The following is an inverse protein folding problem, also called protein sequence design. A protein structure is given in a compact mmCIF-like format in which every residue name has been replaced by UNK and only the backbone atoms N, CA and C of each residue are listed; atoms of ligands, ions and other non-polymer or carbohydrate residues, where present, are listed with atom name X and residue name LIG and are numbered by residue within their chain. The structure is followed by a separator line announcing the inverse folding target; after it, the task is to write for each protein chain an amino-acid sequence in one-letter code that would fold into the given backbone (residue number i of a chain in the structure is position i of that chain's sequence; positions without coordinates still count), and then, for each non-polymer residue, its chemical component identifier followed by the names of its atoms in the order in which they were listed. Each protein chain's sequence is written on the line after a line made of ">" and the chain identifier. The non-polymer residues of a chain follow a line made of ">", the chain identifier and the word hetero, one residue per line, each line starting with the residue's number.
data_IF_172695154921
#
_entry.id   IF_172695154921
#
_cell.length_a   1.000
_cell.length_b   1.000
_cell.length_c   1.000
_cell.angle_alpha   90.00
_cell.angle_beta   90.00
_cell.angle_gamma   90.00
#
_symmetry.space_group_name_H-M   'P 1'
#
loop_
_entity.id
_entity.type
_entity.pdbx_description
1 polymer ?
#
# COMPACT_ATOMS: atom_id res chain seq x y z
N UNK A 1 29.65 7.36 15.21
CA UNK A 1 28.73 7.09 13.41
C UNK A 1 28.05 5.49 13.53
N UNK A 2 26.42 6.67 13.24
CA UNK A 2 26.21 5.26 13.04
C UNK A 2 26.27 3.94 11.32
N UNK A 3 26.07 2.92 11.33
CA UNK A 3 26.65 2.36 10.46
C UNK A 3 26.01 2.51 9.07
N UNK A 4 26.02 2.32 7.78
CA UNK A 4 25.08 2.71 6.55
C UNK A 4 23.84 1.87 7.03
N UNK A 5 24.09 0.09 7.56
CA UNK A 5 22.91 -0.55 7.86
C UNK A 5 22.08 -0.08 8.64
N UNK A 6 22.01 0.83 9.74
CA UNK A 6 21.52 1.12 10.70
C UNK A 6 20.54 2.55 10.35
N UNK A 7 21.27 3.31 8.66
CA UNK A 7 20.41 4.00 8.52
C UNK A 7 19.67 3.72 7.67
N UNK A 8 19.95 2.95 6.64
CA UNK A 8 18.60 2.02 5.86
C UNK A 8 17.64 1.74 6.83
N UNK A 9 18.19 0.89 8.14
CA UNK A 9 17.06 0.62 9.21
C UNK A 9 16.18 1.62 9.30
N UNK A 10 17.02 2.57 10.12
CA UNK A 10 16.01 3.98 10.06
C UNK A 10 15.32 4.92 9.41
N UNK A 11 15.36 4.34 8.04
CA UNK A 11 14.79 5.03 6.67
C UNK A 11 13.65 4.69 7.28
N UNK A 12 12.00 5.80 7.40
CA UNK A 12 11.02 5.50 6.83
C UNK A 12 10.68 6.16 5.39
N UNK A 13 10.80 5.46 4.36
CA UNK A 13 10.67 5.69 2.75
C UNK A 13 9.22 5.50 2.17
N UNK A 14 8.58 4.55 3.46
CA UNK A 14 7.18 4.35 3.06
C UNK A 14 6.29 5.91 2.98
N UNK A 15 5.97 6.03 1.73
CA UNK A 15 4.66 7.15 1.49
C UNK A 15 3.66 7.11 2.59
N UNK A 16 3.32 8.19 3.15
CA UNK A 16 1.51 7.81 3.61
C UNK A 16 0.58 9.18 2.94
N UNK A 17 -0.30 9.06 3.07
CA UNK A 17 -1.44 9.99 3.17
C UNK A 17 -2.39 10.12 4.65
N UNK A 18 -2.29 11.07 5.24
CA UNK A 18 -3.26 10.93 6.81
C UNK A 18 -4.53 11.71 6.21
N UNK A 19 -5.40 11.61 6.77
CA UNK A 19 -6.52 12.14 7.32
C UNK A 19 -7.59 11.82 5.80
N UNK A 20 -7.10 11.01 5.70
CA UNK A 20 -8.09 10.02 4.63
C UNK A 20 -10.03 10.22 4.94
N UNK A 21 -10.87 10.88 4.25
CA UNK A 21 -11.77 10.83 4.73
C UNK A 21 -12.38 10.07 3.79
N UNK A 22 -13.18 8.91 4.56
CA UNK A 22 -14.26 8.37 3.61
C UNK A 22 -15.49 8.56 3.84
N UNK A 23 -16.41 9.16 2.97
CA UNK A 23 -17.97 9.49 3.25
C UNK A 23 -18.51 8.20 3.53
N UNK A 24 -18.47 7.12 2.70
CA UNK A 24 -19.85 6.08 2.43
C UNK A 24 -19.54 5.36 4.17
N UNK A 25 -18.16 5.35 4.58
CA UNK A 25 -18.52 5.01 6.27
C UNK A 25 -18.60 5.86 6.69
N UNK A 26 -18.17 7.23 7.16
CA UNK A 26 -18.24 8.32 8.31
C UNK A 26 -16.82 7.73 8.92
N UNK A 27 -15.95 7.67 8.27
CA UNK A 27 -14.68 7.54 9.24
C UNK A 27 -13.57 8.38 8.30
N UNK A 28 -12.58 8.70 8.83
CA UNK A 28 -11.17 8.97 8.80
C UNK A 28 -9.76 7.65 9.39
N UNK A 29 -8.90 7.85 8.09
CA UNK A 29 -8.21 6.62 8.27
C UNK A 29 -6.91 7.32 7.67
N UNK A 30 -5.65 6.92 8.26
CA UNK A 30 -4.27 7.14 7.67
C UNK A 30 -4.01 6.23 6.64
N UNK A 31 -3.24 6.38 5.38
CA UNK A 31 -3.46 5.11 4.48
C UNK A 31 -1.62 5.20 4.12
N UNK A 32 -1.58 4.35 4.39
CA UNK A 32 0.25 3.70 4.34
C UNK A 32 0.57 2.98 2.49
N UNK A 33 1.45 3.51 2.04
CA UNK A 33 2.41 2.58 1.05
C UNK A 33 2.84 1.06 1.58
N UNK A 34 2.41 0.00 0.94
CA UNK A 34 3.41 -0.92 1.02
C UNK A 34 4.83 -1.27 1.15
N UNK A 35 5.50 -1.57 2.02
CA UNK A 35 7.08 -2.24 1.87
C UNK A 35 6.97 -3.21 0.42
N UNK A 36 8.34 -2.78 -0.35
CA UNK A 36 8.44 -3.56 -1.64
C UNK A 36 8.26 -5.38 -1.46
N UNK A 37 8.67 -6.17 -0.57
CA UNK A 37 8.00 -7.43 0.01
C UNK A 37 6.73 -7.59 0.04
N UNK A 38 6.13 -7.16 0.62
CA UNK A 38 4.88 -7.15 0.69
C UNK A 38 4.11 -6.84 -0.88
N UNK A 39 4.43 -5.18 -1.44
CA UNK A 39 3.68 -5.26 -2.69
C UNK A 39 4.12 -6.18 -3.78
N UNK A 40 5.10 -7.03 -4.04
CA UNK A 40 5.74 -8.23 -4.75
C UNK A 40 4.98 -9.22 -4.62
N UNK A 41 5.03 -9.18 -3.17
CA UNK A 41 3.93 -10.63 -2.37
C UNK A 41 2.42 -11.11 -3.59
N UNK A 42 1.64 -9.27 -3.59
CA UNK A 42 0.93 -9.18 -4.33
C UNK A 42 1.14 -9.56 -5.78
N UNK A 43 1.66 -9.06 -6.32
CA UNK A 43 2.38 -8.67 -7.35
C UNK A 43 2.27 -10.47 -8.01
N UNK A 44 3.18 -11.52 -7.33
CA UNK A 44 3.06 -12.79 -7.77
C UNK A 44 1.95 -13.24 -7.07
N UNK A 45 1.01 -12.95 -6.53
CA UNK A 45 -0.25 -14.00 -6.05
C UNK A 45 -0.67 -14.01 -7.15
N UNK A 46 -1.19 -12.35 -7.71
CA UNK A 46 -2.31 -11.84 -9.03
C UNK A 46 -1.40 -12.65 -10.56
N UNK A 47 -0.02 -12.80 -10.50
CA UNK A 47 0.45 -13.51 -11.73
C UNK A 47 0.18 -14.91 -11.51
N UNK A 48 0.00 -15.62 -10.52
CA UNK A 48 -0.11 -17.37 -10.41
C UNK A 48 -1.49 -17.11 -10.60
N UNK A 49 -2.58 -16.28 -10.43
CA UNK A 49 -3.91 -16.79 -10.91
C UNK A 49 -4.32 -16.05 -12.28
N UNK A 50 -3.42 -15.29 -13.07
CA UNK A 50 -3.40 -14.92 -14.42
C UNK A 50 -3.56 -16.42 -15.16
N UNK A 51 -2.45 -16.88 -14.21
CA UNK A 51 -2.12 -18.24 -14.84
C UNK A 51 -2.80 -19.27 -15.19
N UNK A 52 -4.07 -19.30 -13.88
CA UNK A 52 -4.32 -20.63 -13.70
C UNK A 52 -6.08 -20.67 -14.23
N UNK A 53 -6.78 -19.19 -14.41
CA UNK A 53 -7.84 -19.06 -15.13
C UNK A 53 -8.01 -18.82 -16.02
N UNK A 54 -8.90 -19.99 -16.78
CA UNK A 54 -9.58 -19.85 -17.66
C UNK A 54 -11.71 -19.86 -17.51
N UNK A 55 -11.74 -19.81 -16.28
CA UNK A 55 -13.02 -19.29 -16.01
C UNK A 55 -13.48 -19.23 -14.41
N UNK A 56 -14.25 -18.05 -14.64
CA UNK A 56 -15.33 -17.80 -13.84
C UNK A 56 -15.05 -17.18 -12.01
N UNK A 57 -14.23 -17.86 -11.46
CA UNK A 57 -13.02 -17.45 -10.06
C UNK A 57 -12.06 -16.39 -9.72
N UNK A 58 -12.04 -15.56 -11.05
CA UNK A 58 -10.99 -14.83 -11.04
C UNK A 58 -11.60 -13.41 -10.38
N UNK A 59 -12.75 -12.62 -10.80
CA UNK A 59 -12.74 -11.63 -9.90
C UNK A 59 -13.36 -11.59 -8.72
N UNK A 60 -13.62 -12.93 -8.06
CA UNK A 60 -14.00 -12.92 -6.89
C UNK A 60 -12.42 -13.08 -5.79
N UNK A 61 -11.35 -13.88 -6.75
CA UNK A 61 -10.37 -13.86 -6.45
C UNK A 61 -9.19 -12.51 -6.20
N UNK A 62 -9.47 -11.70 -7.34
CA UNK A 62 -9.04 -10.20 -7.50
C UNK A 62 -9.22 -9.42 -6.31
N UNK A 63 -11.21 -9.35 -5.85
CA UNK A 63 -11.45 -8.76 -5.40
C UNK A 63 -11.16 -9.30 -3.92
N UNK A 64 -10.85 -10.40 -3.44
CA UNK A 64 -10.25 -10.71 -2.02
C UNK A 64 -8.81 -10.07 -1.96
N UNK A 65 -8.14 -10.18 -2.79
CA UNK A 65 -7.08 -9.65 -2.58
C UNK A 65 -6.58 -8.00 -2.93
N UNK A 66 -7.48 -7.29 -3.31
CA UNK A 66 -7.28 -5.47 -3.20
C UNK A 66 -7.92 -5.31 -2.02
N UNK A 67 -8.94 -6.67 -1.39
CA UNK A 67 -9.12 -6.40 -0.23
C UNK A 67 -7.83 -6.80 1.09
N UNK A 68 -7.07 -7.54 0.75
CA UNK A 68 -6.24 -7.74 1.28
C UNK A 68 -4.86 -6.52 1.35
N UNK A 69 -4.75 -5.82 0.54
CA UNK A 69 -3.78 -5.25 0.10
C UNK A 69 -4.37 -3.79 1.08
N UNK A 70 -5.52 -3.36 1.18
CA UNK A 70 -6.15 -2.35 1.46
C UNK A 70 -6.31 -2.51 2.98
N UNK A 71 -6.29 -4.14 3.48
CA UNK A 71 -6.12 -4.11 5.04
C UNK A 71 -5.11 -3.98 5.69
N UNK A 72 -3.98 -4.39 4.88
CA UNK A 72 -2.44 -3.91 5.36
C UNK A 72 -1.93 -2.21 5.28
N UNK A 73 -2.89 -1.59 4.58
CA UNK A 73 -2.40 -0.30 4.44
C UNK A 73 -3.54 0.97 5.26
N UNK A 74 -4.37 0.29 6.13
CA UNK A 74 -4.73 1.32 6.77
C UNK A 74 -4.67 1.60 8.17
N UNK A 75 -4.54 2.57 8.64
CA UNK A 75 -4.11 2.89 9.84
C UNK A 75 -4.85 3.66 10.91
N UNK A 76 -5.01 3.82 12.00
CA UNK A 76 -5.69 4.99 12.61
C UNK A 76 -5.24 6.18 12.85
N UNK A 77 -6.04 6.89 12.39
CA UNK A 77 -5.52 8.76 12.07
C UNK A 77 -4.43 9.33 13.29
N UNK A 78 -3.63 9.68 13.01
CA UNK A 78 -2.25 10.10 13.67
C UNK A 78 -1.61 9.03 14.58
N UNK A 79 -1.75 7.78 14.10
CA UNK A 79 -0.87 6.80 14.88
C UNK A 79 -0.37 5.80 13.82
N UNK A 80 0.78 4.40 14.21
CA UNK A 80 1.56 3.45 13.65
C UNK A 80 0.52 2.54 14.09
N UNK A 81 -0.78 2.35 14.27
CA UNK A 81 -1.73 1.37 14.60
C UNK A 81 -2.54 0.92 13.68
N UNK A 82 -2.34 -0.60 12.93
CA UNK A 82 -3.23 -0.55 11.46
C UNK A 82 -4.98 -1.12 12.28
N UNK A 83 -6.02 -0.39 11.33
CA UNK A 83 -7.45 -0.57 11.47
C UNK A 83 -7.97 -1.83 11.34
N UNK A 84 -6.92 -2.87 10.67
CA UNK A 84 -7.25 -4.87 10.63
C UNK A 84 -5.76 -5.36 11.19
N UNK A 85 -5.73 -5.27 12.95
CA UNK A 85 -4.78 -6.39 13.11
C UNK A 85 -4.30 -7.62 13.06
N UNK A 86 -5.73 -8.26 12.71
CA UNK A 86 -6.16 -9.63 12.19
C UNK A 86 -6.32 -9.20 10.76
N UNK A 87 -5.82 -9.57 9.80
CA UNK A 87 -5.79 -9.54 8.29
C UNK A 87 -6.73 -10.42 7.33
N UNK A 88 -7.44 -11.49 8.61
CA UNK A 88 -8.25 -12.72 7.99
C UNK A 88 -9.63 -11.75 8.07
N UNK A 89 -9.91 -11.44 9.66
CA UNK A 89 -11.27 -9.91 9.35
C UNK A 89 -11.16 -8.99 8.68
N UNK A 90 -10.21 -8.22 8.58
CA UNK A 90 -9.79 -7.25 7.61
C UNK A 90 -10.53 -7.59 6.53
N UNK A 91 -9.89 -8.46 5.77
CA UNK A 91 -10.53 -8.96 4.42
C UNK A 91 -12.38 -9.35 4.12
N UNK A 92 -12.29 -9.90 5.31
CA UNK A 92 -13.71 -10.41 4.99
C UNK A 92 -15.09 -9.58 5.17
N UNK A 93 -14.49 -8.04 6.49
CA UNK A 93 -15.28 -6.80 6.15
C UNK A 93 -15.18 -6.14 5.12
N UNK A 94 -13.75 -6.32 4.57
CA UNK A 94 -13.89 -5.13 3.28
C UNK A 94 -14.13 -6.02 1.67
N UNK A 95 -14.31 -6.83 1.65
CA UNK A 95 -14.96 -7.80 0.93
C UNK A 95 -16.36 -7.65 0.51
N UNK A 96 -16.79 -7.51 1.84
CA UNK A 96 -18.34 -7.13 2.13
C UNK A 96 -18.62 -5.29 1.51
N UNK A 97 -17.88 -4.69 1.30
CA UNK A 97 -18.05 -3.09 1.15
C UNK A 97 -17.94 -3.13 -0.11
N UNK A 98 -18.86 -1.75 -0.63
CA UNK A 98 -18.78 -0.87 -2.00
C UNK A 98 -17.62 -1.27 -2.86
N UNK A 99 -17.75 -1.91 -3.75
CA UNK A 99 -16.30 -2.02 -4.39
C UNK A 99 -15.47 -0.60 -5.17
N UNK A 100 -16.62 0.41 -5.41
CA UNK A 100 -16.13 1.41 -5.62
C UNK A 100 -15.09 2.06 -4.23
N UNK A 101 -15.38 2.14 -3.49
CA UNK A 101 -14.59 2.67 -2.05
C UNK A 101 -13.16 1.86 -1.75
N UNK A 102 -13.45 0.26 -1.98
CA UNK A 102 -12.13 -0.42 -1.76
C UNK A 102 -11.16 -0.12 -3.06
N UNK A 103 -11.89 -0.34 -4.13
CA UNK A 103 -11.19 0.36 -5.40
C UNK A 103 -10.23 1.37 -5.44
N UNK A 104 -10.91 2.53 -5.03
CA UNK A 104 -10.14 3.85 -4.59
C UNK A 104 -9.46 4.03 -3.57
N UNK A 105 -9.58 2.98 -2.46
CA UNK A 105 -8.77 2.52 -1.43
C UNK A 105 -7.53 1.87 -2.02
N UNK A 106 -7.35 1.25 -2.51
CA UNK A 106 -6.43 0.44 -3.80
C UNK A 106 -5.94 1.26 -4.15
N UNK A 107 -6.45 2.07 -5.25
CA UNK A 107 -5.40 2.87 -6.28
C UNK A 107 -4.10 3.60 -5.30
N UNK A 108 -4.99 3.85 -4.08
CA UNK A 108 -4.21 5.47 -3.29
C UNK A 108 -3.06 4.31 -3.15
N UNK A 109 -3.28 3.12 -2.25
CA UNK A 109 -2.04 2.55 -1.73
C UNK A 109 -1.44 2.40 -2.96
N UNK A 110 -1.58 1.99 -4.00
CA UNK A 110 -0.87 1.26 -5.05
C UNK A 110 0.16 2.56 -5.89
N UNK A 111 -1.13 3.76 -5.50
CA UNK A 111 -0.31 5.13 -5.63
C UNK A 111 1.22 5.29 -4.61
N UNK A 112 0.77 5.32 -3.24
CA UNK A 112 2.00 5.57 -2.36
C UNK A 112 2.91 4.38 -2.37
N UNK A 113 2.61 3.09 -2.63
CA UNK A 113 4.04 2.28 -2.44
C UNK A 113 4.40 2.46 -3.64
N UNK A 114 4.79 3.56 -4.72
CA UNK A 114 5.58 4.00 -5.82
C UNK A 114 5.20 3.61 -6.98
N UNK A 115 4.17 2.49 -7.28
CA UNK A 115 4.43 2.19 -8.68
C UNK A 115 4.08 2.70 -9.57
N UNK A 116 3.59 4.00 -9.68
CA UNK A 116 3.54 4.74 -10.53
C UNK A 116 4.47 5.81 -10.83
N UNK A 117 5.83 5.71 -9.73
CA UNK A 117 7.31 6.20 -9.98
C UNK A 117 8.04 5.52 -10.38
N UNK A 118 8.38 5.93 -12.10
CA UNK A 118 9.18 5.35 -12.77
C UNK A 118 10.72 5.39 -12.04
N UNK A 119 11.39 4.14 -11.84
CA UNK A 119 12.94 4.17 -11.20
C UNK A 119 13.96 5.46 -11.59
N UNK A 120 13.46 5.77 -13.19
CA UNK A 120 14.16 7.57 -13.37
C UNK A 120 14.07 8.41 -12.47
N UNK A 121 13.11 8.76 -12.13
CA UNK A 121 12.60 9.88 -11.31
C UNK A 121 12.74 9.79 -10.14
N UNK A 122 13.21 8.64 -9.62
CA UNK A 122 13.67 8.24 -7.91
C UNK A 122 15.28 8.66 -7.75
N UNK A 123 15.66 8.52 -8.94
CA UNK A 123 17.13 8.73 -9.18
C UNK A 123 17.50 10.25 -9.33
N UNK A 124 16.51 10.63 -10.11
CA UNK A 124 16.76 12.55 -10.23
C UNK A 124 16.27 12.76 -9.14
N UNK A 125 15.17 12.82 -8.54
CA UNK A 125 14.81 13.36 -6.99
C UNK A 125 16.15 13.05 -5.95
N UNK A 126 16.26 12.15 -6.17
CA UNK A 126 17.78 11.77 -5.04
C UNK A 126 18.88 12.40 -5.55
N UNK A 127 19.25 12.77 -6.63
CA UNK A 127 20.39 13.51 -7.09
C UNK A 127 19.97 14.97 -6.94
N UNK A 128 18.62 15.65 -7.18
CA UNK A 128 18.49 16.75 -6.51
C UNK A 128 18.84 17.21 -5.08
N UNK A 129 17.93 16.86 -4.33
CA UNK A 129 18.36 16.31 -2.57
C UNK A 129 19.92 16.12 -2.40
N UNK A 130 20.79 15.83 -2.78
CA UNK A 130 22.03 15.41 -2.61
C UNK A 130 22.95 16.85 -3.22
N UNK A 131 22.47 18.02 -3.61
CA UNK A 131 22.93 18.87 -3.51
C UNK A 131 22.72 20.02 -3.17
N UNK A 132 22.18 19.54 -1.69
CA UNK A 132 21.71 20.88 -0.36
C UNK A 132 22.87 20.91 0.71
N UNK A 133 23.35 20.15 0.89
CA UNK A 133 24.15 19.72 1.87
C UNK A 133 25.63 20.05 1.75
N UNK A 134 25.74 21.05 1.15
CA UNK A 134 26.90 21.35 1.29
C UNK A 134 27.32 23.18 0.93
N UNK A 135 26.92 23.53 1.75
CA UNK A 135 27.22 25.09 2.57
C UNK A 135 26.99 25.46 4.12
#
# INVERSE_FOLDING_TARGET
>A
MSSLRERIRAAQDIQRQEDVDIPEWDITVDVHGLPSGDWEAYQNKLSRLHIQEGKGGAEMHVRSNRAEVVAKALYEPGTDTLVFPDLREGISILSKKSQGTVDGLFKLVRHLSGEDRDFQQKVKDAEGNSARDQS
#
